data_IF_013574373706
#
_entry.id   IF_013574373706
#
_cell.length_a   1.000
_cell.length_b   1.000
_cell.length_c   1.000
_cell.angle_alpha   90.00
_cell.angle_beta   90.00
_cell.angle_gamma   90.00
#
_symmetry.space_group_name_H-M   'P 1'
#
loop_
_entity.id
_entity.type
_entity.pdbx_description
1 polymer ?
#
# COMPACT_ATOMS: atom_id res chain seq x y z
N UNK A 1 1.83 -8.24 18.07
CA UNK A 1 2.19 -8.95 16.71
C UNK A 1 2.01 -7.33 15.73
N UNK A 2 2.70 -7.11 15.23
CA UNK A 2 2.51 -5.84 14.07
C UNK A 2 0.47 -6.40 13.44
N UNK A 3 0.18 -5.33 13.44
CA UNK A 3 -1.45 -5.42 12.55
C UNK A 3 -1.25 -4.85 11.31
N UNK A 4 -1.88 -4.84 10.39
CA UNK A 4 -2.13 -4.94 8.96
C UNK A 4 -2.84 -3.42 9.16
N UNK A 5 -2.17 -2.51 8.57
CA UNK A 5 -2.71 -1.10 8.70
C UNK A 5 -4.39 -0.80 7.60
N UNK A 6 -4.48 -1.96 6.60
CA UNK A 6 -5.37 -2.08 5.86
C UNK A 6 -6.51 -2.67 6.06
N UNK A 7 -6.79 -3.76 7.04
CA UNK A 7 -7.50 -4.58 7.67
C UNK A 7 -7.48 -5.02 8.94
N UNK A 8 -6.26 -4.79 10.07
CA UNK A 8 -6.28 -5.13 11.15
C UNK A 8 -5.72 -6.65 11.37
N UNK A 9 -5.74 -7.08 10.69
CA UNK A 9 -5.28 -8.78 10.62
C UNK A 9 -4.31 -8.78 11.05
N UNK A 10 -2.84 -10.15 11.46
CA UNK A 10 -1.58 -10.32 12.11
C UNK A 10 -0.94 -9.63 10.40
N UNK A 11 0.25 -9.07 10.71
CA UNK A 11 0.94 -8.73 9.61
C UNK A 11 1.77 -9.51 9.24
N UNK A 12 2.23 -9.40 7.94
CA UNK A 12 3.19 -10.50 7.40
C UNK A 12 4.51 -10.04 6.94
N UNK A 13 4.17 -8.61 6.28
CA UNK A 13 5.67 -7.92 5.91
C UNK A 13 5.39 -6.61 5.90
N UNK A 14 6.32 -5.89 5.34
CA UNK A 14 6.13 -4.45 5.36
C UNK A 14 5.82 -4.04 3.59
N UNK A 15 5.09 -3.18 3.17
CA UNK A 15 4.66 -2.70 1.66
C UNK A 15 5.44 -1.66 1.62
N UNK A 16 6.19 -1.41 1.06
CA UNK A 16 6.62 0.03 0.38
C UNK A 16 5.50 0.51 -0.57
N UNK A 17 4.84 2.16 0.05
CA UNK A 17 3.98 2.60 -0.94
C UNK A 17 4.85 3.42 -1.77
N UNK A 18 5.85 3.90 -1.96
CA UNK A 18 6.53 3.89 -2.68
C UNK A 18 7.94 2.77 -3.59
N UNK A 19 7.46 2.11 -4.25
CA UNK A 19 8.25 0.98 -4.83
C UNK A 19 9.66 1.51 -4.72
N UNK A 20 10.85 0.26 -4.04
CA UNK A 20 12.06 0.82 -4.08
C UNK A 20 12.85 1.03 -5.44
N UNK A 21 12.33 0.31 -6.77
CA UNK A 21 12.68 0.52 -8.05
C UNK A 21 12.33 1.90 -8.89
N UNK A 22 11.13 3.11 -8.14
CA UNK A 22 11.02 3.68 -8.50
C UNK A 22 12.13 4.84 -7.55
N UNK A 23 12.63 4.23 -6.83
CA UNK A 23 13.73 5.61 -5.97
C UNK A 23 14.67 6.16 -6.62
N UNK A 24 14.92 5.70 -7.35
CA UNK A 24 16.26 5.80 -8.64
C UNK A 24 15.30 6.83 -9.54
N UNK A 25 14.66 7.03 -9.99
CA UNK A 25 13.81 7.67 -10.84
C UNK A 25 13.62 9.50 -10.81
N UNK A 26 14.07 10.53 -11.37
CA UNK A 26 14.03 11.56 -11.09
C UNK A 26 12.90 12.11 -10.87
N UNK A 27 11.76 11.66 -11.82
CA UNK A 27 10.55 12.19 -11.02
C UNK A 27 10.22 11.69 -9.86
N UNK A 28 10.49 11.10 -9.09
CA UNK A 28 9.85 10.50 -7.88
C UNK A 28 11.14 11.20 -6.55
N UNK A 29 12.37 11.01 -6.84
CA UNK A 29 13.62 12.40 -6.33
C UNK A 29 13.24 13.56 -6.79
N UNK A 30 12.83 14.18 -7.57
CA UNK A 30 12.03 15.79 -7.33
C UNK A 30 11.22 16.10 -6.85
N UNK A 31 10.04 14.88 -6.12
CA UNK A 31 8.86 15.30 -5.67
C UNK A 31 8.96 14.95 -4.32
N UNK A 32 9.40 13.72 -3.92
CA UNK A 32 9.50 13.30 -2.56
C UNK A 32 11.02 13.05 -2.01
N UNK A 33 10.76 13.30 -0.49
CA UNK A 33 11.90 13.35 0.35
C UNK A 33 12.44 11.80 0.58
N UNK A 34 13.63 11.39 0.74
CA UNK A 34 14.15 10.20 0.57
C UNK A 34 13.60 9.11 2.08
N UNK A 35 13.19 10.20 2.76
CA UNK A 35 12.46 9.82 3.48
C UNK A 35 10.67 9.31 3.68
N UNK A 36 9.89 10.03 2.78
CA UNK A 36 8.77 9.69 1.85
C UNK A 36 8.79 8.74 1.27
N UNK A 37 9.69 7.97 -0.01
CA UNK A 37 10.36 7.14 -0.60
C UNK A 37 10.42 5.25 -0.08
N UNK A 38 11.15 6.12 1.72
CA UNK A 38 11.47 5.20 2.57
C UNK A 38 10.59 4.88 3.33
N UNK A 39 9.17 4.86 3.45
CA UNK A 39 7.43 5.03 3.96
C UNK A 39 7.13 3.41 3.27
N UNK A 40 7.17 2.90 4.51
CA UNK A 40 6.23 1.16 4.81
C UNK A 40 5.22 1.35 5.36
N UNK A 41 4.36 0.43 5.29
CA UNK A 41 3.13 0.12 5.25
C UNK A 41 3.07 -1.43 5.96
N UNK A 42 2.71 -1.72 7.70
CA UNK A 42 2.48 -3.02 7.90
C UNK A 42 1.22 -3.73 6.94
N UNK A 43 1.35 -4.80 6.20
CA UNK A 43 0.09 -5.55 5.64
C UNK A 43 0.26 -7.16 5.96
N UNK A 44 -0.94 -7.20 5.94
CA UNK A 44 -1.16 -8.80 5.86
C UNK A 44 -0.75 -9.53 3.91
N UNK A 45 -0.31 -10.54 4.21
CA UNK A 45 -0.37 -11.49 2.51
C UNK A 45 -1.78 -11.30 1.88
N UNK A 46 -2.69 -11.03 1.79
CA UNK A 46 -3.97 -10.93 1.21
C UNK A 46 -3.74 -9.20 0.96
N UNK A 47 -3.75 -8.28 1.33
CA UNK A 47 -4.10 -7.03 1.46
C UNK A 47 -2.80 -6.61 0.27
N UNK A 48 -1.11 -7.30 0.84
CA UNK A 48 -0.05 -6.97 0.21
C UNK A 48 -0.58 -7.59 -1.49
N UNK A 49 -0.89 -8.73 -1.49
CA UNK A 49 -1.34 -8.80 -2.75
C UNK A 49 -1.81 -8.48 -3.85
N UNK A 50 -3.36 -8.16 -3.05
CA UNK A 50 -4.00 -6.85 -3.19
C UNK A 50 -3.78 -6.01 -3.99
N UNK A 51 -3.22 -5.09 -3.14
CA UNK A 51 -2.46 -3.75 -3.66
C UNK A 51 -1.76 -3.93 -4.97
N UNK A 52 -0.89 -4.97 -5.37
CA UNK A 52 -0.49 -5.58 -6.81
C UNK A 52 -1.32 -5.61 -7.60
N UNK A 53 -2.59 -6.47 -7.23
CA UNK A 53 -3.56 -6.65 -8.28
C UNK A 53 -4.23 -6.02 -8.61
N UNK A 54 -4.43 -4.87 -7.92
CA UNK A 54 -5.47 -4.09 -8.09
C UNK A 54 -4.83 -2.72 -8.73
N UNK A 55 -3.63 -2.52 -8.43
CA UNK A 55 -2.37 -1.80 -8.87
C UNK A 55 -1.11 -2.32 -9.18
N UNK A 56 -1.45 -2.99 -10.88
CA UNK A 56 -0.49 -3.90 -11.33
C UNK A 56 0.89 -2.79 -11.69
N UNK A 57 0.65 -1.68 -11.90
CA UNK A 57 1.70 -0.26 -12.47
C UNK A 57 2.46 0.06 -11.03
N UNK A 58 3.82 -0.42 -10.75
CA UNK A 58 4.26 0.28 -9.42
C UNK A 58 4.77 2.10 -9.65
N UNK A 59 4.59 2.23 -10.73
CA UNK A 59 4.71 3.79 -10.83
C UNK A 59 3.20 4.69 -10.77
N UNK A 60 2.39 3.81 -11.10
CA UNK A 60 1.21 4.34 -11.12
C UNK A 60 0.66 3.81 -9.39
N UNK A 61 1.33 3.12 -8.84
CA UNK A 61 0.83 3.19 -7.08
C UNK A 61 1.88 4.17 -6.27
N UNK A 62 3.30 4.04 -6.88
CA UNK A 62 3.85 5.31 -6.21
C UNK A 62 3.25 6.75 -6.35
N UNK A 63 3.22 6.89 -7.54
CA UNK A 63 2.95 8.43 -7.87
C UNK A 63 1.04 8.83 -7.65
N UNK A 64 0.26 7.99 -7.49
CA UNK A 64 -1.03 8.38 -7.33
C UNK A 64 -1.63 8.04 -5.72
N UNK A 65 -0.79 6.63 -5.39
CA UNK A 65 -1.46 5.40 -4.25
C UNK A 65 -0.25 5.36 -3.21
N UNK A 66 1.00 6.72 -3.06
CA UNK A 66 1.47 6.40 -2.08
C UNK A 66 1.54 6.67 -0.50
N UNK A 67 0.53 6.94 0.24
CA UNK A 67 0.02 6.84 1.24
C UNK A 67 -1.10 5.90 1.40
N UNK A 68 -1.54 5.94 2.76
CA UNK A 68 -2.84 4.75 3.48
C UNK A 68 -3.93 5.15 3.13
N UNK A 69 -4.04 6.61 2.87
CA UNK A 69 -5.20 7.66 2.74
C UNK A 69 -5.56 7.28 0.83
N UNK A 70 -4.35 7.43 -0.02
CA UNK A 70 -4.81 7.66 -1.43
C UNK A 70 -4.86 6.17 -1.83
N UNK A 71 -4.47 5.09 -1.41
CA UNK A 71 -4.79 3.87 -1.28
C UNK A 71 -5.90 3.22 -1.14
N UNK A 72 -6.43 3.61 0.06
CA UNK A 72 -7.49 3.20 0.49
C UNK A 72 -9.02 3.84 -0.23
N UNK A 73 -8.51 5.34 -1.02
CA UNK A 73 -9.61 6.32 -2.17
C UNK A 73 -10.06 5.41 -2.92
N UNK A 74 -8.59 4.32 -3.90
CA UNK A 74 -9.10 3.68 -4.60
C UNK A 74 -10.09 2.34 -4.75
N UNK A 75 -11.32 2.84 -5.81
CA UNK A 75 -12.92 2.00 -5.67
C UNK A 75 -12.48 0.75 -4.97
N UNK A 76 -12.29 -0.14 -5.74
CA UNK A 76 -11.76 -1.42 -5.70
C UNK A 76 -11.49 -1.94 -4.40
N UNK A 77 -9.91 -0.66 -4.00
CA UNK A 77 -9.35 -1.34 -2.65
C UNK A 77 -10.29 -0.99 -1.46
N UNK A 78 -10.79 0.06 -1.57
CA UNK A 78 -12.25 0.34 -0.55
C UNK A 78 -13.17 -0.97 -0.44
N UNK A 79 -13.76 -1.39 -1.82
CA UNK A 79 -14.56 -1.90 -2.20
C UNK A 79 -14.39 -3.74 -0.81
N UNK A 80 -12.50 -3.88 -1.32
CA UNK A 80 -12.11 -5.31 -0.95
C UNK A 80 -11.60 -4.96 0.59
N UNK A 81 -11.45 -3.96 1.63
CA UNK A 81 -11.15 -3.70 2.39
C UNK A 81 -12.59 -3.87 3.14
N UNK A 82 -13.47 -3.17 2.89
CA UNK A 82 -15.14 -3.33 3.40
C UNK A 82 -15.47 -4.46 3.49
N UNK A 83 -15.34 -5.77 2.81
CA UNK A 83 -15.43 -6.94 3.04
C UNK A 83 -14.53 -7.63 3.73
N UNK A 84 -12.98 -7.54 3.50
CA UNK A 84 -12.45 -7.95 4.25
C UNK A 84 -12.16 -7.74 5.66
N UNK A 85 -12.78 -6.33 6.57
CA UNK A 85 -12.40 -6.02 7.35
C UNK A 85 -13.67 -6.95 8.30
N UNK A 86 -14.74 -7.10 7.64
CA UNK A 86 -15.80 -7.92 7.86
C UNK A 86 -15.77 -9.18 8.27
N UNK A 87 -14.81 -9.47 7.66
CA UNK A 87 -13.80 -10.96 8.04
C UNK A 87 -13.17 -11.30 8.80
N UNK A 88 -12.55 -10.13 9.13
CA UNK A 88 -11.05 -10.39 10.11
C UNK A 88 -11.52 -10.21 11.83
N UNK A 89 -12.72 -9.69 11.99
CA UNK A 89 -13.75 -9.14 12.96
C UNK A 89 -14.24 -10.59 13.32
N UNK A 90 -14.71 -11.23 12.78
CA UNK A 90 -16.12 -12.60 12.79
C UNK A 90 -15.04 -14.13 12.80
#
# INVERSE_FOLDING_TARGET
MPQCELCGAAAFNEHHLIPRHCHRKAWFKSRFSKAQMQHTIDVCKMCHKMIHQLIPDEKELGRNFHTVETLTEHPEVKNYLEWKRKRVRA
#
